data_IF_579976899227
#
_entry.id   IF_579976899227
#
_cell.length_a   1.000
_cell.length_b   1.000
_cell.length_c   1.000
_cell.angle_alpha   90.00
_cell.angle_beta   90.00
_cell.angle_gamma   90.00
#
_symmetry.space_group_name_H-M   'P 1'
#
loop_
_entity.id
_entity.type
_entity.pdbx_description
1 polymer ?
#
# COMPACT_ATOMS: atom_id res chain seq x y z
N UNK A 1 14.82 -25.62 19.40
CA UNK A 1 14.28 -25.63 17.91
C UNK A 1 15.67 -26.33 17.30
N UNK A 2 14.75 -27.65 16.64
CA UNK A 2 16.43 -28.46 15.74
C UNK A 2 16.39 -27.65 14.33
N UNK A 3 17.98 -27.98 13.95
CA UNK A 3 18.22 -27.00 13.02
C UNK A 3 17.12 -27.25 11.85
N UNK A 4 16.85 -28.35 11.28
CA UNK A 4 15.91 -28.96 10.42
C UNK A 4 14.73 -27.79 10.17
N UNK A 5 14.19 -27.64 11.71
CA UNK A 5 13.03 -26.87 11.63
C UNK A 5 13.19 -25.08 11.38
N UNK A 6 14.59 -25.21 11.07
CA UNK A 6 14.90 -23.11 10.50
C UNK A 6 14.85 -23.49 9.21
N UNK A 7 15.49 -24.46 8.84
CA UNK A 7 15.50 -24.67 6.81
C UNK A 7 14.03 -24.30 6.56
N UNK A 8 13.23 -25.32 7.02
CA UNK A 8 11.71 -25.53 6.54
C UNK A 8 11.35 -24.14 6.44
N UNK A 9 11.35 -23.11 8.02
CA UNK A 9 10.71 -22.09 8.10
C UNK A 9 11.35 -20.87 7.10
N UNK A 10 12.64 -21.06 6.40
CA UNK A 10 13.42 -19.93 5.42
C UNK A 10 12.83 -20.26 3.89
N UNK A 11 12.45 -21.55 3.61
CA UNK A 11 12.08 -22.47 2.85
C UNK A 11 10.78 -21.77 2.21
N UNK A 12 10.14 -21.86 3.10
CA UNK A 12 8.40 -21.03 3.46
C UNK A 12 8.53 -19.71 3.77
N UNK A 13 9.29 -19.06 4.14
CA UNK A 13 9.28 -17.72 3.87
C UNK A 13 9.77 -17.14 2.67
N UNK A 14 10.61 -17.43 1.94
CA UNK A 14 11.33 -17.67 0.28
C UNK A 14 10.29 -17.87 -0.54
N UNK A 15 9.44 -18.90 -0.23
CA UNK A 15 7.96 -19.20 -1.39
C UNK A 15 6.95 -18.37 -0.87
N UNK A 16 6.82 -17.80 0.02
CA UNK A 16 5.58 -16.49 0.46
C UNK A 16 6.11 -15.10 -0.44
N UNK A 17 7.22 -14.90 -0.02
CA UNK A 17 8.13 -13.40 -0.78
C UNK A 17 7.72 -13.77 -2.39
N UNK A 18 7.82 -14.73 -2.96
CA UNK A 18 7.96 -14.60 -4.67
C UNK A 18 6.55 -14.89 -5.00
N UNK A 19 5.60 -15.10 -4.27
CA UNK A 19 4.04 -14.82 -4.23
C UNK A 19 3.42 -13.87 -4.95
N UNK A 20 2.68 -13.42 -5.92
CA UNK A 20 2.13 -12.52 -6.81
C UNK A 20 1.15 -12.15 -6.17
N UNK A 21 0.86 -12.74 -5.15
CA UNK A 21 -0.39 -11.86 -3.68
C UNK A 21 0.19 -11.27 -2.47
N UNK A 22 1.81 -11.57 -2.41
CA UNK A 22 2.43 -10.75 -1.29
C UNK A 22 2.26 -9.39 -1.07
N UNK A 23 2.02 -8.77 -0.08
CA UNK A 23 1.56 -7.55 0.50
C UNK A 23 2.43 -6.72 -0.09
N UNK A 24 3.66 -6.84 -0.28
CA UNK A 24 4.64 -6.28 -0.83
C UNK A 24 4.62 -5.41 -2.08
N UNK A 25 3.35 -6.09 -3.36
CA UNK A 25 3.05 -5.89 -4.07
C UNK A 25 2.01 -5.10 -3.80
N UNK A 26 1.50 -4.45 -2.63
CA UNK A 26 0.81 -3.88 -2.52
C UNK A 26 0.77 -2.08 -2.71
N UNK A 27 2.33 -2.04 -2.80
CA UNK A 27 2.84 -0.60 -3.03
C UNK A 27 2.55 -0.55 -4.65
N UNK A 28 2.73 -1.56 -5.33
CA UNK A 28 2.60 -1.42 -6.53
C UNK A 28 1.30 -1.09 -6.90
N UNK A 29 0.37 -2.01 -6.58
CA UNK A 29 -0.69 -1.20 -7.35
C UNK A 29 -1.28 -0.23 -7.05
N UNK A 30 -1.18 0.37 -5.34
CA UNK A 30 -1.32 1.59 -4.96
C UNK A 30 -0.85 2.46 -5.49
N UNK A 31 0.24 3.12 -6.34
CA UNK A 31 1.02 3.69 -6.75
C UNK A 31 0.68 3.60 -8.11
N UNK A 32 0.41 2.34 -8.94
CA UNK A 32 -0.16 1.89 -10.47
C UNK A 32 -1.18 2.82 -10.15
N UNK A 33 -2.08 2.42 -9.73
CA UNK A 33 -3.57 2.98 -9.61
C UNK A 33 -3.82 4.57 -9.65
N UNK A 34 -2.55 5.37 -8.95
CA UNK A 34 -3.20 6.50 -8.77
C UNK A 34 -1.98 7.40 -9.74
N UNK A 35 -1.28 6.85 -10.31
CA UNK A 35 -0.59 6.76 -11.67
C UNK A 35 -0.78 7.04 -12.56
N UNK A 36 -1.37 6.09 -12.53
CA UNK A 36 -2.19 6.23 -14.31
C UNK A 36 -3.45 6.75 -14.43
N UNK A 37 -4.40 7.47 -12.94
CA UNK A 37 -5.47 8.31 -12.35
C UNK A 37 -5.36 9.92 -12.79
N UNK A 38 -3.93 10.28 -13.01
CA UNK A 38 -3.37 11.31 -13.17
C UNK A 38 -4.12 12.62 -13.92
N UNK A 39 -5.48 12.04 -14.48
CA UNK A 39 -6.16 12.77 -15.54
C UNK A 39 -7.50 12.35 -15.40
N UNK A 40 -7.92 11.65 -14.70
CA UNK A 40 -9.73 11.06 -14.46
C UNK A 40 -10.37 11.83 -13.53
N UNK A 41 -9.80 12.68 -12.81
CA UNK A 41 -10.38 13.35 -11.58
C UNK A 41 -10.46 12.80 -10.29
N UNK A 42 -11.17 12.95 -9.16
CA UNK A 42 -11.05 12.56 -7.94
C UNK A 42 -12.39 12.05 -7.62
N UNK A 43 -12.37 10.60 -6.95
CA UNK A 43 -13.31 9.57 -7.43
C UNK A 43 -12.81 8.99 -5.70
N UNK A 44 -13.44 9.92 -4.77
CA UNK A 44 -13.27 9.64 -2.99
C UNK A 44 -13.20 8.72 -2.65
N UNK A 45 -14.02 8.02 -2.81
CA UNK A 45 -14.68 6.72 -2.13
C UNK A 45 -13.57 5.91 -2.57
N UNK A 46 -13.18 5.42 -3.70
CA UNK A 46 -12.18 4.34 -4.47
C UNK A 46 -10.84 5.09 -4.07
N UNK A 47 -10.38 6.15 -4.47
CA UNK A 47 -9.39 6.90 -4.00
C UNK A 47 -9.04 6.37 -2.58
N UNK A 48 -9.78 6.63 -1.53
CA UNK A 48 -9.65 6.62 0.06
C UNK A 48 -9.60 4.96 0.26
N UNK A 49 -10.32 4.36 -0.47
CA UNK A 49 -10.06 2.78 -0.53
C UNK A 49 -8.98 2.05 -0.79
N UNK A 50 -8.33 2.50 -2.34
CA UNK A 50 -6.84 1.98 -2.40
C UNK A 50 -5.78 2.47 -1.53
N UNK A 51 -6.13 3.54 -1.04
CA UNK A 51 -5.16 4.13 -0.29
C UNK A 51 -5.21 3.30 1.07
N UNK A 52 -6.08 3.36 1.80
CA UNK A 52 -6.29 2.41 2.95
C UNK A 52 -6.11 1.07 2.42
N UNK A 53 -6.61 0.34 1.65
CA UNK A 53 -5.93 -0.96 1.92
C UNK A 53 -4.33 -1.07 1.74
N UNK A 54 -4.12 -0.18 0.73
CA UNK A 54 -2.55 -0.46 0.89
C UNK A 54 -1.66 -0.10 2.69
N UNK A 55 -2.17 1.09 3.20
CA UNK A 55 -2.03 0.97 4.35
C UNK A 55 -2.47 0.12 5.06
N UNK A 56 -3.23 -0.78 5.84
CA UNK A 56 -4.09 -2.09 5.60
C UNK A 56 -2.37 -2.99 5.98
N UNK A 57 -2.54 -3.26 4.70
CA UNK A 57 -1.66 -4.52 3.78
C UNK A 57 -0.41 -4.18 4.48
N UNK A 58 -0.04 -3.06 5.06
CA UNK A 58 1.85 -2.71 5.40
C UNK A 58 1.09 -2.42 7.22
N UNK A 59 0.14 -2.75 7.87
CA UNK A 59 -0.41 -3.17 9.20
C UNK A 59 -0.58 -1.48 9.99
N UNK A 60 -0.56 -0.73 9.02
CA UNK A 60 -0.84 0.84 9.56
C UNK A 60 -2.29 0.73 10.60
N UNK A 61 -3.24 -0.19 10.24
CA UNK A 61 -4.47 -0.35 10.61
C UNK A 61 -4.34 -0.87 11.57
N UNK A 62 -3.49 -1.93 12.69
CA UNK A 62 -2.76 -2.66 13.50
C UNK A 62 -2.64 -1.86 15.30
N UNK A 63 -3.50 -2.60 15.89
CA UNK A 63 -3.25 -2.19 17.39
C UNK A 63 -3.34 -0.82 17.73
N UNK A 64 -3.29 -0.30 18.11
CA UNK A 64 -3.49 1.21 19.14
C UNK A 64 -2.90 2.51 18.26
N UNK A 65 -2.84 2.07 16.86
CA UNK A 65 -3.01 3.26 15.65
C UNK A 65 -3.59 4.05 15.69
N UNK A 66 -3.15 5.03 15.88
CA UNK A 66 -4.94 5.96 15.49
C UNK A 66 -5.37 6.18 14.19
N UNK A 67 -5.11 5.68 13.29
CA UNK A 67 -5.61 5.40 11.70
C UNK A 67 -6.80 4.24 12.24
N UNK A 68 -6.37 3.28 13.30
CA UNK A 68 -7.59 2.29 13.48
C UNK A 68 -9.12 3.32 14.34
N UNK A 69 -8.67 3.86 14.96
CA UNK A 69 -9.79 5.35 15.43
C UNK A 69 -10.42 6.07 14.28
N UNK A 70 -9.88 5.66 13.21
CA UNK A 70 -10.33 6.74 12.30
C UNK A 70 -11.40 5.84 10.98
N UNK A 71 -12.10 6.29 9.76
CA UNK A 71 -12.72 5.91 8.88
C UNK A 71 -11.92 6.50 7.26
N UNK A 72 -12.56 6.08 6.47
CA UNK A 72 -12.21 6.41 4.62
C UNK A 72 -12.07 7.98 4.98
N UNK A 73 -13.22 8.35 5.34
CA UNK A 73 -13.34 10.01 5.26
C UNK A 73 -11.76 11.14 5.52
N UNK A 74 -11.04 10.12 6.55
CA UNK A 74 -9.65 10.96 6.96
C UNK A 74 -8.66 11.35 6.02
N UNK A 75 -8.82 10.03 4.82
CA UNK A 75 -7.91 9.90 3.91
C UNK A 75 -8.16 11.01 2.80
N UNK A 76 -9.37 11.93 2.47
CA UNK A 76 -9.44 13.33 1.83
C UNK A 76 -8.80 13.80 1.57
N UNK A 77 -8.34 14.37 2.34
CA UNK A 77 -7.30 15.80 2.35
C UNK A 77 -5.68 15.09 1.75
N UNK A 78 -5.56 13.84 1.88
CA UNK A 78 -4.36 13.29 1.32
C UNK A 78 -4.42 12.72 0.12
N UNK A 79 -5.50 12.19 -0.52
CA UNK A 79 -6.52 12.37 -1.96
C UNK A 79 -6.16 13.22 -2.74
N UNK A 80 -6.82 14.47 -2.03
CA UNK A 80 -6.72 16.13 -3.13
C UNK A 80 -5.12 16.28 -2.93
N UNK A 81 -4.40 15.72 -2.26
CA UNK A 81 -3.01 15.94 -2.09
C UNK A 81 -2.59 15.51 -3.45
N UNK A 82 -2.78 14.02 -3.58
CA UNK A 82 -2.35 13.07 -4.65
C UNK A 82 -2.86 12.99 -5.72
N UNK A 83 -3.96 13.97 -5.83
CA UNK A 83 -4.75 14.10 -6.98
C UNK A 83 -3.93 15.55 -7.51
N UNK A 84 -3.36 15.93 -6.57
CA UNK A 84 -3.00 16.95 -7.44
C UNK A 84 -1.62 17.59 -7.69
N UNK A 85 -0.59 16.24 -7.41
CA UNK A 85 0.73 15.97 -8.22
C UNK A 85 1.29 16.01 -9.17
N UNK A 86 1.93 16.78 -10.09
CA UNK A 86 2.17 16.19 -11.18
C UNK A 86 2.96 15.09 -11.47
N UNK A 87 2.99 14.95 -13.30
CA UNK A 87 3.56 13.51 -13.58
C UNK A 87 4.84 13.23 -12.98
N UNK A 88 5.44 14.88 -13.44
CA UNK A 88 7.37 15.19 -12.57
C UNK A 88 7.18 14.43 -10.72
N UNK A 89 6.49 14.75 -10.01
CA UNK A 89 6.13 14.26 -8.86
C UNK A 89 5.98 12.72 -8.53
N UNK A 90 5.79 12.00 -9.32
CA UNK A 90 5.53 10.71 -9.61
C UNK A 90 6.66 10.23 -10.07
N UNK A 91 7.71 10.49 -10.30
CA UNK A 91 9.39 9.79 -10.93
C UNK A 91 10.05 9.50 -9.57
N UNK A 92 10.25 8.47 -9.04
CA UNK A 92 10.60 7.54 -8.34
C UNK A 92 12.24 7.49 -8.61
N UNK A 93 12.73 7.58 -9.92
CA UNK A 93 14.20 7.05 -10.35
C UNK A 93 15.10 7.64 -9.39
N UNK A 94 14.82 8.64 -8.52
CA UNK A 94 16.00 9.84 -7.86
C UNK A 94 15.79 9.46 -6.35
N UNK A 95 15.59 8.35 -5.95
CA UNK A 95 15.70 7.98 -4.41
C UNK A 95 16.84 6.72 -4.20
#
# INVERSE_FOLDING_TARGET
MKQNDIEIQIYKFEKNKTSSYHRYYSFDFCYNYFYKKQNSGIDLEKDCLQLGYYLASWGMLRGSSFLLQTNLAHYKKVIEFINNLYEKDWDIEHR
#
